data_IF_014438294154
#
_entry.id   IF_014438294154
#
_cell.length_a   1.000
_cell.length_b   1.000
_cell.length_c   1.000
_cell.angle_alpha   90.00
_cell.angle_beta   90.00
_cell.angle_gamma   90.00
#
_symmetry.space_group_name_H-M   'P 1'
#
loop_
_entity.id
_entity.type
_entity.pdbx_description
1 polymer ?
#
# COMPACT_ATOMS: atom_id res chain seq x y z
N UNK A 1 -11.68 -20.68 -8.31
CA UNK A 1 -10.64 -21.08 -8.52
C UNK A 1 -10.19 -19.42 -9.11
N UNK A 2 -9.16 -19.27 -9.11
CA UNK A 2 -8.29 -18.24 -9.95
C UNK A 2 -7.42 -18.34 -10.73
N UNK A 3 -7.18 -17.13 -11.86
CA UNK A 3 -7.01 -17.32 -13.11
C UNK A 3 -5.29 -16.73 -13.15
N UNK A 4 -4.91 -17.46 -13.94
CA UNK A 4 -3.29 -17.54 -13.74
C UNK A 4 -2.68 -15.63 -14.39
N UNK A 5 -3.84 -14.85 -14.54
CA UNK A 5 -3.62 -13.24 -14.18
C UNK A 5 -4.10 -12.89 -12.40
N UNK A 6 -5.09 -13.62 -12.27
CA UNK A 6 -5.35 -13.62 -11.13
C UNK A 6 -4.31 -13.77 -9.80
N UNK A 7 -3.34 -15.16 -10.37
CA UNK A 7 -2.34 -15.26 -9.07
C UNK A 7 -1.31 -14.83 -9.61
N UNK A 8 -0.58 -13.86 -10.89
CA UNK A 8 0.19 -13.36 -10.42
C UNK A 8 -0.41 -12.00 -9.60
N UNK A 9 -1.21 -11.48 -8.49
CA UNK A 9 -1.22 -10.79 -8.45
C UNK A 9 -1.22 -11.41 -6.64
N UNK A 10 -1.19 -13.21 -6.26
CA UNK A 10 -1.09 -13.64 -5.12
C UNK A 10 -0.18 -12.94 -4.32
N UNK A 11 1.29 -12.86 -4.56
CA UNK A 11 2.31 -12.43 -4.01
C UNK A 11 2.57 -10.87 -3.51
N UNK A 12 1.90 -9.89 -4.11
CA UNK A 12 1.97 -8.23 -3.78
C UNK A 12 0.58 -8.40 -2.36
N UNK A 13 -0.50 -9.35 -3.05
CA UNK A 13 -1.38 -9.11 -2.18
C UNK A 13 -1.28 -9.81 -0.53
N UNK A 14 -0.35 -11.04 -0.54
CA UNK A 14 0.30 -11.54 0.53
C UNK A 14 0.90 -10.81 1.41
N UNK A 15 2.08 -9.81 0.28
CA UNK A 15 2.62 -9.07 1.37
C UNK A 15 2.12 -8.14 1.94
N UNK A 16 0.71 -7.00 1.59
CA UNK A 16 0.09 -6.54 1.91
C UNK A 16 -1.19 -7.21 3.25
N UNK A 17 -1.55 -8.34 3.08
CA UNK A 17 -2.34 -8.70 4.17
C UNK A 17 -1.12 -9.36 5.52
N UNK A 18 0.49 -9.61 5.30
CA UNK A 18 1.30 -9.45 6.23
C UNK A 18 1.21 -8.47 6.89
N UNK A 19 1.65 -6.87 5.68
CA UNK A 19 1.51 -5.83 6.65
C UNK A 19 0.25 -5.48 7.26
N UNK A 20 -1.13 -5.91 6.75
CA UNK A 20 -2.10 -5.51 7.69
C UNK A 20 -2.10 -6.52 9.42
N UNK A 21 -1.57 -7.61 9.16
CA UNK A 21 -1.67 -8.08 10.34
C UNK A 21 -0.87 -7.68 11.41
N UNK A 22 0.34 -7.61 10.69
CA UNK A 22 1.28 -6.65 11.92
C UNK A 22 1.06 -5.41 12.49
N UNK A 23 -0.04 -4.53 11.60
CA UNK A 23 -0.51 -3.43 12.12
C UNK A 23 -2.13 -3.86 13.14
N UNK A 24 -2.08 -4.64 13.13
CA UNK A 24 -2.78 -5.49 14.14
C UNK A 24 -4.65 -4.49 14.31
N UNK A 25 -5.35 -4.88 13.04
CA UNK A 25 -6.17 -3.61 12.65
C UNK A 25 -7.49 -4.02 13.33
N UNK A 26 -8.01 -3.17 14.07
CA UNK A 26 -9.37 -3.53 14.59
C UNK A 26 -10.77 -2.72 13.96
N UNK A 27 -11.76 -3.00 14.42
CA UNK A 27 -12.95 -2.06 14.02
C UNK A 27 -12.91 -0.47 14.16
N UNK A 28 -12.17 -0.44 14.93
CA UNK A 28 -11.64 1.45 15.43
C UNK A 28 -10.78 1.75 14.63
N UNK A 29 -10.05 1.09 13.65
CA UNK A 29 -8.65 1.37 13.49
C UNK A 29 -9.12 2.27 12.26
N UNK A 30 -8.68 3.72 12.52
CA UNK A 30 -7.99 5.08 11.34
C UNK A 30 -6.89 4.40 10.95
N UNK A 31 -6.51 4.48 9.80
CA UNK A 31 -4.96 4.04 8.78
C UNK A 31 -4.82 4.53 8.01
N UNK A 32 -3.35 5.33 8.31
CA UNK A 32 -2.85 6.01 6.62
C UNK A 32 -2.11 5.01 5.63
N UNK A 33 -2.08 5.07 4.89
CA UNK A 33 -1.25 4.53 3.28
C UNK A 33 -0.55 5.05 2.73
N UNK A 34 0.94 5.49 2.91
CA UNK A 34 1.73 6.03 2.17
C UNK A 34 2.37 5.27 1.01
N UNK A 35 1.92 5.89 0.02
CA UNK A 35 2.23 5.27 -1.58
C UNK A 35 1.26 4.68 -2.36
N UNK A 36 0.48 4.63 -3.27
CA UNK A 36 -0.11 4.27 -4.11
C UNK A 36 0.37 3.26 -5.27
N UNK A 37 1.32 2.96 -5.19
CA UNK A 37 1.86 1.65 -5.81
C UNK A 37 1.33 0.34 -5.60
N UNK A 38 1.57 -0.61 -6.08
CA UNK A 38 0.93 -2.04 -6.35
C UNK A 38 0.89 -2.69 -5.03
N UNK A 39 1.81 -2.61 -3.97
CA UNK A 39 1.56 -2.48 -2.61
C UNK A 39 0.78 -1.64 -1.62
N UNK A 40 0.69 -0.21 -1.89
CA UNK A 40 0.04 0.73 -0.92
C UNK A 40 -1.64 -0.10 -1.54
N UNK A 41 -1.46 -0.11 -2.55
CA UNK A 41 -3.13 -0.39 -3.27
C UNK A 41 -3.99 -1.77 -2.95
N UNK A 42 -3.14 -3.15 -2.09
CA UNK A 42 -3.31 -4.24 -1.53
C UNK A 42 -3.40 -3.90 -0.44
N UNK A 43 -2.13 -2.84 0.53
CA UNK A 43 -2.05 -2.57 1.57
C UNK A 43 -3.64 -1.43 2.12
N UNK A 44 -4.47 -0.96 1.42
CA UNK A 44 -5.24 -0.68 1.59
C UNK A 44 -7.03 -1.52 1.16
N UNK A 45 -6.67 -2.39 0.19
CA UNK A 45 -8.16 -3.43 0.21
C UNK A 45 -7.55 -4.45 1.55
N UNK A 46 -6.43 -4.60 2.10
CA UNK A 46 -5.79 -5.49 3.43
C UNK A 46 -6.68 -5.36 4.83
N UNK A 47 -6.07 -3.64 4.58
CA UNK A 47 -6.98 -3.17 5.75
C UNK A 47 -8.51 -2.92 5.86
N UNK A 48 -9.05 -2.44 4.95
CA UNK A 48 -10.26 -2.57 4.85
C UNK A 48 -10.98 -4.17 4.75
N UNK A 49 -10.68 -5.23 4.22
CA UNK A 49 -10.66 -6.81 4.68
C UNK A 49 -10.32 -6.91 5.90
N UNK A 50 -9.76 -6.72 6.68
CA UNK A 50 -9.51 -6.98 8.13
C UNK A 50 -10.15 -6.28 9.04
N UNK A 51 -11.27 -5.17 8.55
CA UNK A 51 -12.32 -4.41 8.93
C UNK A 51 -11.63 -3.17 9.63
N UNK A 52 -10.80 -2.22 8.90
CA UNK A 52 -10.05 -0.96 9.16
C UNK A 52 -11.80 0.53 9.47
N UNK A 53 -11.55 0.69 10.06
CA UNK A 53 -13.12 1.47 10.30
C UNK A 53 -12.58 2.72 8.95
N UNK A 54 -11.49 3.03 8.83
CA UNK A 54 -11.49 4.34 7.80
C UNK A 54 -9.94 3.86 7.49
N UNK A 55 -9.45 4.10 6.30
CA UNK A 55 -8.36 4.11 5.36
C UNK A 55 -8.43 5.35 5.15
N UNK A 56 -7.18 6.36 5.19
CA UNK A 56 -6.25 7.37 4.24
C UNK A 56 -5.65 6.79 3.57
N UNK A 57 -5.32 7.32 2.23
CA UNK A 57 -3.95 7.28 1.29
C UNK A 57 -3.55 8.38 0.74
N UNK A 58 -2.03 8.86 1.09
CA UNK A 58 -1.58 9.93 0.44
C UNK A 58 -0.59 9.25 -0.89
N UNK A 59 -0.39 10.10 -1.89
CA UNK A 59 0.56 9.67 -2.93
C UNK A 59 0.21 11.12 -3.60
N UNK A 60 1.50 11.43 -4.56
CA UNK A 60 1.80 12.61 -5.48
C UNK A 60 0.57 12.44 -7.05
N UNK A 61 0.67 11.33 -7.31
CA UNK A 61 0.09 11.18 -8.37
C UNK A 61 -1.21 11.21 -8.70
N UNK A 62 -2.10 12.21 -9.19
CA UNK A 62 -3.39 12.45 -9.14
C UNK A 62 -4.40 11.08 -9.49
N UNK A 63 -4.34 10.42 -10.56
CA UNK A 63 -5.01 9.45 -10.99
C UNK A 63 -4.75 8.06 -10.06
N UNK A 64 -3.85 7.91 -9.31
CA UNK A 64 -3.71 6.63 -8.21
C UNK A 64 -4.55 7.14 -7.30
N UNK A 65 -4.67 8.66 -6.57
CA UNK A 65 -5.38 8.86 -5.68
C UNK A 65 -6.66 8.47 -5.97
N UNK A 66 -6.98 9.06 -7.74
CA UNK A 66 -8.77 8.97 -8.19
C UNK A 66 -9.04 7.76 -8.06
N UNK A 67 -8.50 6.68 -8.41
CA UNK A 67 -8.14 5.18 -7.86
C UNK A 67 -8.46 5.04 -6.52
N UNK A 68 -7.90 5.25 -5.48
CA UNK A 68 -7.66 4.84 -3.99
C UNK A 68 -9.23 5.68 -3.82
N UNK A 69 -10.00 6.77 -3.94
CA UNK A 69 -11.04 7.31 -3.81
C UNK A 69 -12.38 6.02 -4.24
N UNK A 70 -12.07 5.66 -5.38
CA UNK A 70 -13.04 4.54 -5.99
C UNK A 70 -13.09 2.97 -5.08
N UNK A 71 -11.64 2.90 -4.74
CA UNK A 71 -11.90 1.62 -3.19
C UNK A 71 -12.36 2.41 -2.38
N UNK A 72 -12.87 3.52 -1.71
CA UNK A 72 -13.78 3.90 -0.87
C UNK A 72 -12.20 4.84 0.00
N UNK A 73 -11.48 4.62 -0.05
CA UNK A 73 -10.13 5.51 0.79
C UNK A 73 -10.04 7.03 0.64
N UNK A 74 -10.14 7.67 1.67
CA UNK A 74 -9.85 9.16 2.09
C UNK A 74 -8.82 9.66 1.22
N UNK A 75 -8.24 10.17 0.33
CA UNK A 75 -7.01 11.05 0.16
C UNK A 75 -6.35 11.94 0.09
N UNK A 76 -4.97 11.94 0.50
CA UNK A 76 -4.41 13.38 0.49
C UNK A 76 -3.52 13.45 -0.50
N UNK A 77 -3.14 14.65 -1.27
CA UNK A 77 -1.90 14.82 -2.40
C UNK A 77 -0.89 15.52 -1.32
N UNK A 78 0.28 15.39 -0.99
CA UNK A 78 1.55 15.74 -0.42
C UNK A 78 1.83 17.16 -1.11
N UNK A 79 1.58 17.20 -2.70
CA UNK A 79 2.08 18.26 -3.64
C UNK A 79 1.13 19.56 -3.01
N UNK A 80 -0.27 19.46 -2.29
CA UNK A 80 -1.17 20.61 -2.16
C UNK A 80 -1.41 20.69 -0.93
N UNK A 81 -0.98 19.70 0.32
CA UNK A 81 -0.94 19.76 1.80
C UNK A 81 -0.20 18.70 2.64
N UNK A 82 0.62 19.47 3.51
CA UNK A 82 0.68 18.25 4.59
C UNK A 82 0.21 16.65 4.74
N UNK A 83 1.09 15.75 5.02
CA UNK A 83 0.00 14.57 5.11
C UNK A 83 0.06 14.65 6.18
N UNK A 84 0.97 14.60 7.11
CA UNK A 84 0.52 15.06 8.86
C UNK A 84 -0.30 15.33 8.99
N UNK A 85 -0.81 16.55 8.93
CA UNK A 85 -1.50 18.06 9.23
C UNK A 85 -2.83 17.95 8.60
N UNK A 86 -3.00 16.74 7.52
CA UNK A 86 -4.31 16.17 7.11
C UNK A 86 -4.78 14.78 7.14
N UNK A 87 -4.00 14.37 8.06
CA UNK A 87 -4.58 13.21 8.70
C UNK A 87 -4.53 12.73 9.94
N UNK A 88 -4.20 14.13 10.93
CA UNK A 88 -5.16 14.72 11.91
C UNK A 88 -5.83 15.12 11.88
N UNK A 89 -6.07 16.15 10.87
CA UNK A 89 -7.16 16.73 10.78
C UNK A 89 -8.61 16.04 10.42
N UNK A 90 -8.19 14.20 9.48
CA UNK A 90 -9.33 13.99 9.33
C UNK A 90 -9.60 12.92 10.78
N UNK A 91 -8.76 12.59 12.03
CA UNK A 91 -9.14 12.06 13.02
C UNK A 91 -8.68 12.95 14.13
N UNK A 92 -9.82 13.82 14.06
CA UNK A 92 -10.09 15.02 15.39
C UNK A 92 -8.68 15.41 15.68
N UNK A 93 -8.05 15.38 15.32
CA UNK A 93 -6.57 15.58 16.04
C UNK A 93 -5.51 14.67 16.49
N UNK A 94 -6.21 13.48 16.33
CA UNK A 94 -5.99 12.37 17.47
C UNK A 94 -4.42 11.75 16.25
N UNK A 95 -4.18 11.79 15.30
CA UNK A 95 -3.47 11.14 14.13
C UNK A 95 -4.27 9.23 14.23
N UNK A 96 -3.78 8.51 13.53
CA UNK A 96 -4.01 7.54 13.19
C UNK A 96 -3.44 6.40 13.67
N UNK A 97 -4.62 5.20 14.13
CA UNK A 97 -3.58 4.11 15.02
C UNK A 97 -2.92 3.05 14.07
N UNK A 98 -2.73 3.56 12.53
CA UNK A 98 -2.14 2.35 11.47
C UNK A 98 -1.75 3.60 10.80
N UNK A 99 -0.23 3.43 10.40
CA UNK A 99 0.17 3.75 9.25
C UNK A 99 0.97 2.98 8.69
N UNK A 100 1.15 2.85 7.28
CA UNK A 100 1.97 1.76 6.29
C UNK A 100 2.67 2.91 5.56
N UNK A 101 3.92 2.57 5.56
CA UNK A 101 4.54 3.02 4.68
C UNK A 101 4.93 2.33 3.23
N UNK A 102 4.30 2.74 1.99
CA UNK A 102 4.53 1.20 0.90
C UNK A 102 5.28 2.15 -0.08
N UNK A 103 6.18 3.03 0.15
CA UNK A 103 7.43 3.74 -0.48
C UNK A 103 8.76 3.64 0.18
N UNK A 104 8.90 3.51 1.04
CA UNK A 104 10.23 3.15 1.63
C UNK A 104 11.16 4.72 1.95
N UNK A 105 10.69 5.88 1.66
CA UNK A 105 11.87 6.87 1.78
C UNK A 105 11.40 8.00 3.27
N UNK A 106 12.79 8.33 3.48
CA UNK A 106 13.01 9.17 4.45
C UNK A 106 11.74 9.54 4.77
N UNK A 107 11.26 10.62 3.77
CA UNK A 107 10.66 11.66 3.84
C UNK A 107 8.71 10.63 4.18
N UNK A 108 8.45 9.81 3.58
CA UNK A 108 7.24 8.77 3.81
C UNK A 108 7.29 8.12 4.68
N UNK A 109 8.58 7.83 5.19
CA UNK A 109 8.62 6.64 6.72
C UNK A 109 8.37 7.97 8.05
N UNK A 110 9.07 9.32 8.01
CA UNK A 110 8.30 10.39 8.54
C UNK A 110 7.26 10.78 8.85
N UNK A 111 6.79 11.03 7.84
CA UNK A 111 5.17 11.26 7.53
C UNK A 111 4.20 9.78 8.11
N UNK A 112 4.36 8.75 8.08
CA UNK A 112 3.93 7.71 9.13
C UNK A 112 4.35 8.29 10.61
N UNK A 113 5.45 7.98 10.36
CA UNK A 113 6.29 8.39 12.50
C UNK A 113 4.87 9.52 12.66
N UNK A 114 5.13 10.54 12.48
CA UNK A 114 4.31 11.89 12.92
C UNK A 114 2.75 11.73 12.75
N UNK A 115 2.32 10.97 11.92
CA UNK A 115 0.62 10.82 11.99
C UNK A 115 0.56 9.90 12.42
N UNK A 116 1.20 9.18 12.93
CA UNK A 116 0.89 7.85 13.75
C UNK A 116 0.68 8.58 15.53
N UNK A 117 -0.76 7.93 16.36
CA UNK A 117 -1.66 8.88 17.20
C UNK A 117 -0.23 8.14 18.38
N UNK A 118 -0.99 8.42 19.71
CA UNK A 118 -0.30 7.95 19.83
C UNK A 118 -0.90 6.50 20.99
N UNK A 119 0.42 5.33 21.21
CA UNK A 119 0.17 4.09 20.66
C UNK A 119 0.26 3.60 19.80
N UNK A 120 0.03 4.08 18.74
CA UNK A 120 -0.15 3.69 17.24
C UNK A 120 0.88 2.96 16.78
N UNK A 121 0.46 2.35 15.63
CA UNK A 121 1.71 1.25 14.86
C UNK A 121 1.95 1.57 13.47
N UNK A 122 3.51 1.89 13.58
CA UNK A 122 3.86 2.02 11.98
C UNK A 122 3.93 1.27 11.18
N UNK A 123 4.20 -0.09 9.88
CA UNK A 123 4.78 -0.74 9.62
C UNK A 123 5.46 0.21 8.16
N UNK A 124 6.91 -0.24 7.60
CA UNK A 124 7.82 -0.03 7.10
C UNK A 124 7.64 -1.40 5.95
N UNK A 125 7.50 -0.99 4.73
CA UNK A 125 7.46 -2.20 3.73
C UNK A 125 8.33 -1.56 2.77
N UNK A 126 7.97 -0.34 1.87
CA UNK A 126 8.81 -0.01 1.22
C UNK A 126 10.25 0.36 1.21
N UNK A 127 10.98 -0.17 0.35
CA UNK A 127 12.16 -0.10 -0.07
C UNK A 127 13.19 0.71 -0.65
N UNK A 128 12.84 2.02 -1.10
CA UNK A 128 12.93 2.79 -1.93
C UNK A 128 14.40 3.32 -1.39
N UNK A 129 14.56 3.84 -0.11
CA UNK A 129 15.97 4.11 0.42
C UNK A 129 16.60 3.22 1.11
N UNK A 130 17.75 3.64 1.12
CA UNK A 130 18.66 2.15 2.17
C UNK A 130 18.48 2.27 3.72
N UNK A 131 18.83 3.96 4.02
CA UNK A 131 18.76 4.32 5.56
C UNK A 131 17.76 5.66 5.90
N UNK A 132 17.19 5.09 6.33
CA UNK A 132 16.92 6.77 6.98
C UNK A 132 16.50 7.39 8.17
N UNK A 133 17.25 8.75 8.55
CA UNK A 133 16.83 9.16 9.87
C UNK A 133 14.90 9.17 10.66
N UNK A 134 15.02 8.33 11.58
CA UNK A 134 13.56 8.51 12.37
C UNK A 134 13.44 9.68 13.35
N UNK A 135 12.39 10.08 13.81
CA UNK A 135 12.54 11.25 14.85
C UNK A 135 12.15 10.03 15.93
N UNK A 136 13.06 9.25 16.87
CA UNK A 136 13.02 8.79 18.02
C UNK A 136 12.39 9.05 19.16
N UNK A 137 13.40 10.15 19.30
CA UNK A 137 12.25 10.88 20.81
C UNK A 137 11.06 11.41 20.51
N UNK A 138 10.48 11.28 19.25
CA UNK A 138 9.13 11.59 19.24
C UNK A 138 8.41 10.37 19.21
N UNK A 139 8.86 9.08 19.22
CA UNK A 139 8.36 7.94 19.12
C UNK A 139 8.81 7.14 20.62
N UNK A 140 9.51 7.44 21.15
CA UNK A 140 9.81 7.31 22.57
C UNK A 140 8.34 7.71 23.28
N UNK A 141 8.10 8.98 23.10
CA UNK A 141 6.99 9.86 23.90
C UNK A 141 5.92 9.57 23.60
N UNK A 142 5.44 9.23 22.19
CA UNK A 142 4.43 8.91 21.57
C UNK A 142 3.60 7.44 22.24
N UNK A 143 4.76 6.41 22.45
CA UNK A 143 4.78 4.79 22.81
C UNK A 143 4.83 4.50 20.91
N UNK A 144 5.00 4.30 20.28
CA UNK A 144 4.76 4.48 18.75
C UNK A 144 5.41 3.34 18.13
N UNK A 145 4.98 2.17 17.99
CA UNK A 145 5.37 0.84 17.86
C UNK A 145 6.09 1.18 16.03
N UNK A 146 7.44 0.76 15.48
CA UNK A 146 7.57 0.28 14.46
C UNK A 146 7.91 -0.97 14.05
N UNK A 147 7.11 -1.37 12.95
CA UNK A 147 7.44 -2.43 13.13
C UNK A 147 8.03 -2.91 11.33
N UNK A 148 8.94 -3.71 11.10
CA UNK A 148 9.70 -3.94 9.60
C UNK A 148 8.19 -5.08 8.98
N UNK A 149 8.56 -4.81 7.85
CA UNK A 149 7.10 -6.21 6.93
C UNK A 149 7.92 -6.52 5.66
N UNK A 150 8.73 -7.88 5.61
CA UNK A 150 9.53 -8.24 4.67
C UNK A 150 8.87 -9.45 4.27
N UNK A 151 8.49 -9.79 2.78
CA UNK A 151 7.72 -10.59 2.12
C UNK A 151 6.61 -11.22 3.05
N UNK A 152 6.10 -12.56 3.26
CA UNK A 152 5.09 -12.87 4.07
C UNK A 152 5.06 -14.37 4.23
N UNK A 153 4.23 -15.11 5.14
CA UNK A 153 4.35 -16.59 5.43
C UNK A 153 3.59 -16.93 4.25
N UNK A 154 3.31 -18.42 4.32
CA UNK A 154 1.98 -19.32 3.67
C UNK A 154 1.09 -18.96 3.63
N UNK A 155 0.52 -19.04 5.25
CA UNK A 155 -1.11 -18.34 5.58
C UNK A 155 -1.29 -17.19 4.83
N UNK A 156 -0.71 -16.22 4.69
CA UNK A 156 -0.83 -15.11 3.95
C UNK A 156 -1.29 -15.02 2.74
N UNK A 157 -0.03 -15.87 2.26
CA UNK A 157 -0.63 -16.22 0.94
C UNK A 157 -1.58 -17.23 0.09
N UNK A 158 -1.98 -18.03 1.21
CA UNK A 158 -3.24 -18.51 1.03
C UNK A 158 -4.54 -17.76 1.27
N UNK A 159 -4.18 -16.83 2.09
CA UNK A 159 -5.39 -15.73 2.33
C UNK A 159 -5.73 -15.19 1.14
N UNK A 160 -4.17 -14.92 0.43
CA UNK A 160 -4.31 -13.59 -1.31
C UNK A 160 -5.13 -14.61 -2.16
N UNK A 161 -4.95 -15.87 -1.99
CA UNK A 161 -5.19 -16.56 -2.79
C UNK A 161 -7.25 -16.70 -2.61
N UNK A 162 -7.65 -16.98 -1.05
CA UNK A 162 -9.04 -16.85 -0.94
C UNK A 162 -9.54 -15.59 -1.37
N UNK A 163 -8.91 -14.01 -0.98
CA UNK A 163 -9.53 -13.14 -1.13
C UNK A 163 -9.65 -12.75 -2.78
N UNK A 164 -8.84 -13.25 -3.85
CA UNK A 164 -8.68 -12.98 -5.05
C UNK A 164 -9.91 -14.06 -5.80
N UNK A 165 -10.14 -15.57 -5.18
CA UNK A 165 -11.39 -16.42 -5.57
C UNK A 165 -12.63 -15.87 -5.06
N UNK A 166 -12.62 -15.07 -4.38
CA UNK A 166 -13.37 -14.42 -3.61
C UNK A 166 -14.04 -12.86 -4.42
N UNK A 167 -13.18 -12.48 -5.21
CA UNK A 167 -13.07 -11.12 -5.85
C UNK A 167 -12.85 -10.08 -4.62
N UNK A 168 -12.76 -10.49 -3.21
CA UNK A 168 -12.06 -9.13 -2.53
C UNK A 168 -11.57 -8.50 -2.66
N UNK A 169 -9.96 -9.29 -3.03
CA UNK A 169 -8.71 -7.98 -3.63
C UNK A 169 -8.63 -8.53 -5.19
N UNK A 170 -7.84 -7.38 -5.74
CA UNK A 170 -7.46 -7.37 -7.51
C UNK A 170 -7.06 -5.87 -7.46
N UNK A 171 -6.73 -6.11 -8.82
CA UNK A 171 -6.46 -4.75 -9.54
C UNK A 171 -7.95 -4.63 -10.82
N UNK A 172 -8.88 -3.54 -10.51
CA UNK A 172 -9.57 -3.74 -11.63
C UNK A 172 -9.46 -2.56 -12.35
N UNK A 173 -8.36 -1.73 -12.31
CA UNK A 173 -7.89 -0.68 -13.44
C UNK A 173 -5.99 -0.72 -13.49
N UNK A 174 -5.41 -0.59 -13.97
CA UNK A 174 -3.95 0.05 -13.71
C UNK A 174 -3.10 -1.02 -14.19
N UNK A 175 -3.57 -2.63 -14.58
CA UNK A 175 -2.95 -3.35 -15.16
C UNK A 175 -2.45 -3.32 -16.91
N UNK A 176 -1.56 -3.27 -17.28
CA UNK A 176 -0.96 -3.52 -18.32
C UNK A 176 -0.61 -5.18 -18.70
N UNK A 177 -0.94 -5.42 -20.10
CA UNK A 177 -0.74 -6.66 -20.81
C UNK A 177 -0.06 -6.47 -21.86
N UNK A 178 2.02 -7.04 -21.82
CA UNK A 178 2.52 -6.90 -22.79
C UNK A 178 3.47 -8.49 -23.11
N UNK A 179 3.86 -8.70 -24.17
CA UNK A 179 4.34 -9.76 -24.41
C UNK A 179 5.97 -9.81 -23.22
N UNK A 180 6.54 -10.77 -23.37
CA UNK A 180 7.39 -10.63 -22.80
C UNK A 180 8.58 -9.85 -23.25
N UNK A 181 8.85 -10.24 -24.46
CA UNK A 181 10.38 -9.45 -25.48
C UNK A 181 9.97 -7.63 -25.02
N UNK A 182 8.84 -7.19 -24.78
CA UNK A 182 9.13 -5.92 -24.23
C UNK A 182 9.19 -5.38 -22.35
N UNK A 183 9.25 -6.47 -22.15
CA UNK A 183 9.91 -6.64 -20.49
C UNK A 183 10.77 -5.68 -20.25
N UNK A 184 11.73 -5.12 -20.78
CA UNK A 184 12.50 -3.93 -20.76
C UNK A 184 12.68 -2.71 -20.59
N UNK A 185 11.64 -2.78 -22.68
CA UNK A 185 10.65 -1.08 -22.09
C UNK A 185 9.69 -1.05 -20.98
N UNK A 186 9.39 -2.03 -20.62
CA UNK A 186 8.25 -1.50 -19.67
C UNK A 186 8.87 -1.18 -18.22
N UNK A 187 10.11 -1.97 -18.16
CA UNK A 187 10.81 -1.51 -16.85
C UNK A 187 11.10 -0.19 -16.71
N UNK A 188 11.59 -0.05 -17.64
CA UNK A 188 12.36 1.46 -18.23
C UNK A 188 11.11 2.99 -17.74
N UNK A 189 9.94 2.08 -18.19
CA UNK A 189 8.94 3.13 -18.31
C UNK A 189 8.25 2.80 -17.27
N UNK A 190 8.05 1.76 -16.13
CA UNK A 190 7.45 1.86 -14.93
C UNK A 190 8.57 2.44 -13.78
N UNK A 191 9.87 2.77 -14.02
CA UNK A 191 11.10 3.56 -13.41
C UNK A 191 10.70 5.46 -13.56
N UNK A 192 10.23 5.90 -14.91
CA UNK A 192 10.67 7.20 -15.20
C UNK A 192 9.20 7.85 -15.63
N UNK A 193 7.73 7.11 -15.81
CA UNK A 193 7.26 7.97 -15.89
C UNK A 193 6.07 6.43 -15.86
N UNK A 194 5.48 5.81 -14.51
CA UNK A 194 4.62 4.81 -14.71
C UNK A 194 2.88 5.29 -14.95
N UNK A 195 2.75 6.51 -14.60
CA UNK A 195 1.42 6.68 -15.47
C UNK A 195 0.87 6.41 -14.35
N UNK A 196 -0.77 5.98 -14.59
CA UNK A 196 -1.72 5.07 -13.92
C UNK A 196 -1.41 3.90 -13.56
N UNK A 197 -0.14 3.12 -14.45
CA UNK A 197 -0.14 1.80 -14.26
C UNK A 197 0.85 1.45 -12.79
N UNK A 198 -0.07 0.36 -12.21
CA UNK A 198 0.14 -0.17 -10.94
C UNK A 198 1.57 -1.48 -11.71
N UNK A 199 1.04 -2.07 -12.48
CA UNK A 199 1.53 -3.24 -12.71
C UNK A 199 1.27 -4.00 -13.98
N UNK A 200 2.61 -4.91 -14.41
CA UNK A 200 2.29 -5.28 -15.95
C UNK A 200 2.36 -6.74 -15.52
N UNK A 201 1.51 -7.63 -16.63
CA UNK A 201 1.40 -8.92 -16.64
C UNK A 201 2.39 -8.92 -18.07
N UNK A 202 3.46 -9.59 -18.06
CA UNK A 202 3.93 -10.26 -18.83
C UNK A 202 3.45 -11.47 -19.54
N UNK A 203 2.84 -11.65 -21.22
CA UNK A 203 2.87 -12.88 -21.77
C UNK A 203 4.15 -14.10 -22.25
N UNK A 204 3.98 -14.93 -22.04
CA UNK A 204 5.23 -15.81 -22.32
C UNK A 204 5.05 -16.43 -24.23
N UNK A 205 3.57 -16.77 -24.10
CA UNK A 205 3.33 -16.65 -25.95
C UNK A 205 1.95 -16.22 -25.98
N UNK A 206 1.40 -16.20 -27.47
CA UNK A 206 1.25 -15.28 -28.10
C UNK A 206 -0.19 -15.47 -28.08
N UNK A 207 -0.56 -17.01 -28.15
CA UNK A 207 -1.98 -17.17 -27.38
C UNK A 207 -2.56 -17.02 -26.17
N UNK A 208 -1.64 -16.26 -25.54
CA UNK A 208 -2.37 -15.74 -23.93
C UNK A 208 -2.61 -14.46 -23.70
N UNK A 209 -2.49 -13.83 -24.86
CA UNK A 209 -2.84 -12.13 -25.41
C UNK A 209 -4.14 -11.67 -25.84
N UNK A 210 -5.04 -13.17 -26.05
CA UNK A 210 -6.19 -12.55 -26.36
C UNK A 210 -7.36 -12.81 -24.89
#
# INVERSE_FOLDING_TARGET
RVTLEQGALAEPIACAARAADLAAVTPETDALVVGMGPIGIFALQALQLRGARRVIVADTNAERLAFARSLGAETINPREIDTVEAAKAMTDGAGVSVAIDAVGAGATRNACVYAAAPGGTVVFVGLHEADSMLPINHMVRSEIRAVGSFAYAVSHFETALDWLAAGKAGLAAGIAKAPLRDGAAWYEKLLNDPGAVAKVLLTVSEEAAE
#
